data_IF_419117249779
#
_entry.id   IF_419117249779
#
_cell.length_a   1.000
_cell.length_b   1.000
_cell.length_c   1.000
_cell.angle_alpha   90.00
_cell.angle_beta   90.00
_cell.angle_gamma   90.00
#
_symmetry.space_group_name_H-M   'P 1'
#
loop_
_entity.id
_entity.type
_entity.pdbx_description
1 polymer ?
#
# COMPACT_ATOMS: atom_id res chain seq x y z
N UNK A 1 18.36 20.49 30.04
CA UNK A 1 16.89 20.30 29.34
C UNK A 1 16.41 19.54 28.96
N UNK A 2 15.84 18.63 29.76
CA UNK A 2 15.28 17.52 29.12
C UNK A 2 14.08 17.12 29.18
N UNK A 3 13.43 18.36 29.67
CA UNK A 3 11.83 18.14 29.86
C UNK A 3 10.75 17.69 28.86
N UNK A 4 11.61 18.07 27.45
CA UNK A 4 10.50 17.84 26.48
C UNK A 4 10.47 16.38 26.10
N UNK A 5 10.94 15.25 26.01
CA UNK A 5 11.00 14.27 25.66
C UNK A 5 9.79 13.53 26.59
N UNK A 6 10.20 13.88 27.92
CA UNK A 6 9.20 13.04 28.47
C UNK A 6 7.76 13.17 28.36
N UNK A 7 7.08 14.51 28.39
CA UNK A 7 5.99 15.10 27.67
C UNK A 7 5.23 14.17 26.44
N UNK A 8 6.18 13.94 25.05
CA UNK A 8 5.55 13.19 24.08
C UNK A 8 5.63 11.83 24.40
N UNK A 9 6.29 11.21 25.22
CA UNK A 9 5.84 10.01 25.43
C UNK A 9 4.27 9.55 26.07
N UNK A 10 4.55 10.33 27.00
CA UNK A 10 2.89 10.34 28.49
C UNK A 10 1.89 10.66 27.44
N UNK A 11 2.09 11.70 25.96
CA UNK A 11 0.76 11.50 25.57
C UNK A 11 0.39 10.41 24.19
N UNK A 12 1.85 9.55 23.81
CA UNK A 12 1.28 8.54 23.23
C UNK A 12 0.88 7.42 23.71
N UNK A 13 1.10 7.22 24.89
CA UNK A 13 0.31 6.43 25.83
C UNK A 13 -0.79 6.02 26.15
N UNK A 14 -1.27 7.77 26.73
CA UNK A 14 -2.71 8.04 26.97
C UNK A 14 -3.37 7.70 25.62
N UNK A 15 -3.49 8.10 24.28
CA UNK A 15 -3.92 7.58 23.13
C UNK A 15 -4.19 6.45 22.88
N UNK A 16 -3.65 5.47 23.02
CA UNK A 16 -3.54 3.88 22.71
C UNK A 16 -4.68 3.22 23.78
N UNK A 17 -5.34 3.75 25.03
CA UNK A 17 -6.01 3.38 26.09
C UNK A 17 -7.39 3.98 25.98
N UNK A 18 -7.38 4.77 24.99
CA UNK A 18 -9.22 5.20 25.16
C UNK A 18 -9.89 4.78 23.79
N UNK A 19 -9.14 3.93 22.96
CA UNK A 19 -9.38 3.24 21.59
C UNK A 19 -10.01 2.26 21.93
N UNK A 20 -9.89 1.51 23.05
CA UNK A 20 -10.09 0.09 23.47
C UNK A 20 -11.79 -0.30 24.04
N UNK A 21 -12.53 1.35 24.02
CA UNK A 21 -13.96 0.92 24.93
C UNK A 21 -15.31 1.35 24.15
N UNK A 22 -15.29 0.66 23.12
CA UNK A 22 -16.78 1.27 21.56
C UNK A 22 -16.82 0.16 20.81
N UNK A 23 -16.71 -1.00 21.18
CA UNK A 23 -17.80 -2.35 20.35
C UNK A 23 -18.00 -3.39 21.04
N UNK A 24 -19.68 -2.68 21.85
CA UNK A 24 -20.48 -3.65 22.52
C UNK A 24 -22.05 -3.27 21.34
N UNK A 25 -21.89 -4.18 20.69
CA UNK A 25 -22.86 -4.41 19.78
C UNK A 25 -23.95 -5.53 20.08
N UNK A 26 -25.35 -5.40 19.94
CA UNK A 26 -26.50 -6.12 20.49
C UNK A 26 -25.91 -7.31 20.10
N UNK A 27 -26.22 -8.98 20.76
CA UNK A 27 -26.86 -9.92 20.50
C UNK A 27 -28.37 -10.34 19.99
N UNK A 28 -28.39 -10.57 19.07
CA UNK A 28 -30.36 -11.02 18.24
C UNK A 28 -30.03 -12.77 18.42
N UNK A 29 -31.39 -14.02 18.51
CA UNK A 29 -31.02 -14.81 18.56
C UNK A 29 -31.96 -15.34 17.30
N UNK A 30 -31.20 -16.41 16.44
CA UNK A 30 -31.76 -17.16 16.07
C UNK A 30 -33.14 -17.58 15.17
N UNK A 31 -33.74 -18.18 14.18
CA UNK A 31 -33.09 -19.69 14.22
C UNK A 31 -32.58 -20.53 12.62
N UNK A 32 -31.94 -21.49 12.60
CA UNK A 32 -31.85 -22.94 11.60
C UNK A 32 -32.71 -23.16 10.83
N UNK A 33 -32.43 -23.08 9.43
CA UNK A 33 -32.88 -23.89 8.46
C UNK A 33 -31.62 -24.87 7.50
N UNK A 34 -31.72 -25.87 8.09
CA UNK A 34 -31.44 -27.21 6.86
C UNK A 34 -30.40 -27.04 5.99
N UNK A 35 -29.42 -28.05 6.56
CA UNK A 35 -28.36 -28.68 5.27
C UNK A 35 -29.37 -29.33 3.84
N UNK A 36 -28.34 -29.30 3.03
CA UNK A 36 -28.99 -29.54 1.98
C UNK A 36 -27.61 -29.71 0.67
N UNK A 37 -26.97 -30.84 -0.04
CA UNK A 37 -25.81 -30.53 -0.55
C UNK A 37 -25.71 -30.33 -1.90
N UNK A 38 -24.82 -29.66 -2.37
CA UNK A 38 -24.46 -29.46 -3.76
C UNK A 38 -25.41 -28.94 -5.31
N UNK A 39 -25.23 -28.49 -5.90
CA UNK A 39 -23.65 -28.58 -6.80
C UNK A 39 -22.63 -27.77 -7.37
N UNK A 40 -21.72 -28.40 -7.70
CA UNK A 40 -20.41 -27.58 -8.12
C UNK A 40 -20.64 -26.11 -8.93
N UNK A 41 -20.29 -25.28 -8.73
CA UNK A 41 -20.38 -23.99 -9.43
C UNK A 41 -18.95 -24.04 -10.13
N UNK A 42 -18.68 -24.05 -11.22
CA UNK A 42 -17.11 -23.63 -12.05
C UNK A 42 -16.83 -22.57 -11.37
N UNK A 43 -15.81 -21.99 -11.49
CA UNK A 43 -14.78 -21.24 -11.32
C UNK A 43 -14.43 -20.41 -12.93
N UNK A 44 -15.92 -19.41 -13.63
CA UNK A 44 -15.60 -18.71 -14.07
C UNK A 44 -14.59 -18.07 -13.90
N UNK A 45 -13.51 -18.03 -14.93
CA UNK A 45 -12.07 -17.52 -14.78
C UNK A 45 -12.36 -15.93 -15.54
N UNK A 46 -12.62 -14.87 -14.82
CA UNK A 46 -12.04 -13.70 -15.55
C UNK A 46 -10.87 -13.91 -16.44
N UNK A 47 -10.77 -13.37 -18.09
CA UNK A 47 -9.94 -13.90 -18.37
C UNK A 47 -8.97 -12.61 -18.39
N UNK A 48 -7.97 -12.93 -17.75
CA UNK A 48 -6.94 -12.27 -17.66
C UNK A 48 -6.20 -11.00 -19.15
N UNK A 49 -6.70 -9.54 -19.31
CA UNK A 49 -6.82 -8.74 -20.38
C UNK A 49 -5.22 -9.48 -21.08
N UNK A 50 -5.29 -10.07 -22.11
CA UNK A 50 -4.05 -10.15 -23.04
C UNK A 50 -3.60 -8.20 -23.24
N UNK A 51 -2.38 -8.28 -22.94
CA UNK A 51 -1.82 -6.80 -23.58
C UNK A 51 -2.62 -6.41 -24.98
N UNK A 52 -2.80 -5.63 -25.57
CA UNK A 52 -3.17 -5.09 -26.83
C UNK A 52 -1.61 -5.29 -27.60
N UNK A 53 -1.01 -5.72 -28.63
CA UNK A 53 0.03 -5.64 -29.50
C UNK A 53 0.39 -4.22 -29.22
N UNK A 54 -0.12 -3.25 -29.14
CA UNK A 54 0.45 -1.73 -29.73
C UNK A 54 0.58 -1.30 -28.37
N UNK A 55 0.44 -1.20 -27.15
CA UNK A 55 0.32 -1.09 -26.06
C UNK A 55 1.94 -0.56 -25.61
N UNK A 56 2.48 0.56 -25.90
CA UNK A 56 4.04 0.37 -25.43
C UNK A 56 4.01 1.67 -24.65
N UNK A 57 3.87 1.20 -23.25
CA UNK A 57 4.04 2.05 -22.20
C UNK A 57 6.20 2.31 -21.57
N UNK A 58 6.27 3.53 -21.49
CA UNK A 58 7.58 4.04 -21.04
C UNK A 58 8.79 3.13 -19.42
N UNK A 59 9.32 3.09 -19.31
CA UNK A 59 9.74 2.39 -18.42
C UNK A 59 10.12 4.06 -17.73
N UNK A 60 9.92 4.23 -16.24
CA UNK A 60 10.11 5.48 -15.29
C UNK A 60 10.73 4.82 -13.95
N UNK A 61 11.57 5.93 -13.79
CA UNK A 61 12.31 6.13 -12.06
C UNK A 61 11.45 6.52 -11.54
N UNK A 62 11.04 5.73 -10.30
CA UNK A 62 10.55 7.17 -9.01
C UNK A 62 11.71 7.04 -7.88
N UNK A 63 11.85 8.30 -7.15
CA UNK A 63 12.79 8.35 -6.18
C UNK A 63 12.00 9.05 -5.17
N UNK A 64 12.22 9.33 -3.74
CA UNK A 64 11.59 9.44 -2.64
C UNK A 64 12.06 8.80 -1.40
N UNK A 65 12.69 10.08 -0.98
CA UNK A 65 13.22 9.56 0.44
C UNK A 65 13.91 8.34 0.89
N UNK A 66 15.17 8.03 -0.22
CA UNK A 66 15.97 7.03 -0.13
C UNK A 66 15.01 6.03 -0.79
N UNK A 67 13.40 5.66 -1.07
CA UNK A 67 13.21 4.81 -2.12
C UNK A 67 13.37 5.14 -3.44
N UNK A 68 14.11 4.42 -4.26
CA UNK A 68 14.22 4.23 -5.63
C UNK A 68 13.78 2.63 -6.22
N UNK A 69 12.53 3.19 -7.19
CA UNK A 69 12.27 2.37 -7.89
C UNK A 69 12.60 2.29 -9.53
N UNK A 70 11.86 1.51 -10.53
CA UNK A 70 11.91 1.36 -11.84
C UNK A 70 10.51 0.97 -12.05
N UNK A 71 9.84 1.20 -12.83
CA UNK A 71 8.26 0.71 -12.91
C UNK A 71 8.28 0.94 -14.78
N UNK A 72 8.51 -0.34 -15.29
CA UNK A 72 7.69 -0.60 -16.63
C UNK A 72 6.33 -0.45 -17.04
N UNK A 73 6.16 -0.10 -18.44
CA UNK A 73 4.87 -0.15 -19.07
C UNK A 73 3.63 0.96 -18.65
N UNK A 74 4.45 2.39 -18.41
CA UNK A 74 4.12 3.18 -17.83
C UNK A 74 3.23 4.01 -18.83
N UNK A 75 2.09 4.28 -18.52
CA UNK A 75 1.73 5.16 -19.35
C UNK A 75 1.67 6.40 -19.41
N UNK A 76 1.30 7.25 -18.21
CA UNK A 76 1.75 8.89 -17.42
C UNK A 76 2.03 8.57 -16.39
N UNK A 77 2.78 9.28 -15.83
CA UNK A 77 2.71 9.49 -14.49
C UNK A 77 2.46 11.30 -14.14
N UNK A 78 1.08 11.09 -13.22
CA UNK A 78 1.02 12.41 -12.57
C UNK A 78 1.05 12.87 -11.02
N UNK A 79 0.67 13.80 -10.87
CA UNK A 79 0.45 14.16 -9.00
C UNK A 79 -0.35 14.52 -9.10
N UNK A 80 -0.75 13.93 -7.32
CA UNK A 80 -1.97 14.14 -7.00
C UNK A 80 -1.56 14.44 -5.43
N UNK A 81 -3.34 15.17 -4.79
CA UNK A 81 -2.84 15.89 -3.78
C UNK A 81 -3.88 15.49 -2.67
N UNK A 82 -3.10 15.20 -1.76
CA UNK A 82 -4.39 14.41 -0.33
C UNK A 82 -4.28 15.64 0.78
N UNK A 83 -4.78 15.32 2.16
CA UNK A 83 -4.69 15.89 3.07
C UNK A 83 -4.35 14.77 3.99
N UNK A 84 -3.21 15.02 4.76
CA UNK A 84 -2.52 14.52 6.13
C UNK A 84 -3.60 14.24 7.38
N UNK A 85 -2.95 13.78 8.78
CA UNK A 85 -4.04 14.22 9.74
C UNK A 85 -4.02 15.29 10.02
N UNK A 86 -3.56 15.97 9.90
CA UNK A 86 -3.17 17.48 10.54
C UNK A 86 -3.91 18.25 9.47
N UNK A 87 -4.51 18.36 8.22
CA UNK A 87 -5.02 18.73 7.14
C UNK A 87 -4.30 19.66 6.09
N UNK A 88 -2.81 19.32 6.76
CA UNK A 88 -1.67 20.12 5.54
C UNK A 88 -1.61 19.37 4.02
N UNK A 89 -1.84 19.83 2.77
CA UNK A 89 -1.22 19.18 1.67
C UNK A 89 -0.47 18.38 1.71
N UNK A 90 -0.16 17.53 1.13
CA UNK A 90 0.26 16.10 0.88
C UNK A 90 0.42 15.69 -0.56
N UNK A 91 1.85 15.95 -1.28
CA UNK A 91 1.65 15.48 -2.76
C UNK A 91 2.28 14.20 -2.95
N UNK A 92 1.62 13.01 -3.92
CA UNK A 92 2.45 11.87 -4.22
C UNK A 92 2.34 11.57 -5.88
N UNK A 93 2.80 11.20 -6.01
CA UNK A 93 2.84 10.53 -8.01
C UNK A 93 1.77 9.31 -7.69
N UNK A 94 1.12 9.97 -9.27
CA UNK A 94 0.07 8.35 -9.67
C UNK A 94 0.84 7.92 -10.81
N UNK A 95 1.11 6.31 -11.06
CA UNK A 95 1.86 6.10 -12.08
C UNK A 95 0.50 5.28 -12.80
N UNK A 96 0.34 5.76 -13.69
CA UNK A 96 -0.77 4.85 -14.74
C UNK A 96 0.04 3.55 -15.77
N UNK A 97 -0.38 2.41 -15.19
CA UNK A 97 0.50 1.49 -16.26
C UNK A 97 -0.66 0.75 -16.70
N UNK A 98 -0.17 0.04 -18.10
CA UNK A 98 -0.58 -1.19 -18.82
C UNK A 98 -0.33 -2.09 -18.30
N UNK A 99 -1.26 -3.15 -18.55
CA UNK A 99 -1.35 -4.83 -18.11
C UNK A 99 0.48 -5.46 -18.76
N UNK A 100 0.72 -6.19 -17.76
CA UNK A 100 1.87 -6.41 -17.48
C UNK A 100 3.04 -5.79 -17.33
N UNK A 101 2.89 -4.52 -16.46
CA UNK A 101 4.00 -3.81 -15.99
C UNK A 101 4.86 -4.20 -14.56
N UNK A 102 5.69 -4.24 -14.55
CA UNK A 102 6.72 -4.57 -13.52
C UNK A 102 7.17 -2.76 -12.53
N UNK A 103 7.86 -3.94 -11.59
CA UNK A 103 8.27 -2.55 -10.37
C UNK A 103 9.77 -3.57 -10.01
N UNK A 104 10.65 -2.58 -10.21
CA UNK A 104 12.36 -3.40 -9.58
C UNK A 104 12.42 -2.39 -8.55
N UNK A 105 12.54 -2.74 -7.39
CA UNK A 105 13.33 -2.50 -6.03
C UNK A 105 14.47 -2.22 -6.47
N UNK A 106 15.34 -0.42 -6.69
CA UNK A 106 16.33 0.02 -7.09
C UNK A 106 16.93 0.23 -5.36
N UNK A 107 16.61 0.84 -4.74
CA UNK A 107 16.82 0.86 -3.59
C UNK A 107 15.63 0.81 -2.19
N UNK A 108 15.47 0.27 -0.94
CA UNK A 108 14.33 0.03 -0.38
C UNK A 108 14.23 0.83 0.37
N UNK A 109 14.91 2.21 0.95
CA UNK A 109 14.83 2.96 1.53
C UNK A 109 14.84 2.68 3.12
N UNK A 110 15.20 1.57 3.71
CA UNK A 110 14.92 1.22 4.93
C UNK A 110 15.76 1.88 6.17
N UNK A 111 15.10 2.13 7.40
CA UNK A 111 15.64 2.79 8.72
C UNK A 111 17.38 2.81 8.72
N UNK A 112 17.59 3.30 9.64
CA UNK A 112 18.84 3.61 10.54
C UNK A 112 18.70 2.83 11.44
N UNK A 113 20.17 1.80 11.58
CA UNK A 113 20.24 0.65 12.45
C UNK A 113 20.56 1.38 13.61
N UNK A 114 21.03 2.65 13.92
CA UNK A 114 21.51 3.66 14.71
C UNK A 114 20.62 4.52 15.47
N UNK A 115 19.42 4.42 14.73
CA UNK A 115 18.43 4.55 15.59
C UNK A 115 17.01 4.09 15.91
N UNK A 116 16.89 2.81 15.26
CA UNK A 116 16.01 1.87 15.54
C UNK A 116 16.29 0.91 17.13
N UNK A 117 15.21 1.28 17.84
CA UNK A 117 15.57 0.71 19.20
C UNK A 117 15.53 -0.80 19.70
N UNK A 118 15.74 -1.81 18.46
CA UNK A 118 16.35 -2.88 18.35
C UNK A 118 17.87 -3.18 17.99
N UNK A 119 17.83 -1.99 17.46
CA UNK A 119 19.47 -1.58 16.48
C UNK A 119 19.14 -2.94 15.36
N UNK A 120 18.08 -2.79 14.44
CA UNK A 120 17.63 -3.72 13.63
C UNK A 120 17.34 -2.71 12.04
N UNK A 121 17.56 -2.76 11.44
CA UNK A 121 16.94 -1.73 9.87
C UNK A 121 14.98 -2.40 9.73
N UNK A 122 14.68 -1.54 9.23
CA UNK A 122 13.04 -1.89 8.93
C UNK A 122 12.75 -1.30 7.65
N UNK A 123 11.96 -1.87 7.22
CA UNK A 123 11.16 -1.33 6.06
C UNK A 123 10.12 -0.33 6.52
N UNK A 124 10.36 1.38 5.84
CA UNK A 124 9.86 2.45 5.77
C UNK A 124 8.94 2.57 5.15
N UNK A 125 8.63 1.49 3.90
CA UNK A 125 7.82 1.45 2.89
C UNK A 125 6.92 0.48 2.60
N UNK A 126 5.99 0.30 2.34
CA UNK A 126 5.26 -0.83 2.23
C UNK A 126 4.08 -0.92 0.97
N UNK A 127 3.73 -1.99 0.37
CA UNK A 127 3.24 -1.99 -1.00
C UNK A 127 1.62 -2.40 -0.56
N UNK A 128 0.90 -1.29 -0.26
CA UNK A 128 -0.75 -1.31 -0.03
C UNK A 128 -1.72 -2.38 -1.20
N UNK A 129 -2.66 -3.71 -0.59
CA UNK A 129 -2.92 -3.68 -0.84
C UNK A 129 -5.09 -3.87 -1.12
N UNK A 130 -5.48 -3.98 -2.17
CA UNK A 130 -6.99 -3.72 -1.94
C UNK A 130 -8.02 -4.58 -0.56
N UNK A 131 -7.13 -5.71 -0.30
CA UNK A 131 -7.43 -6.21 0.85
C UNK A 131 -7.17 -5.79 1.89
N UNK A 132 -6.55 -4.74 2.30
CA UNK A 132 -5.43 -4.15 3.06
C UNK A 132 -4.52 -4.68 4.04
N UNK A 133 -4.07 -5.65 3.26
CA UNK A 133 -2.67 -6.44 3.75
C UNK A 133 -1.80 -5.44 2.96
N UNK A 134 -0.29 -6.08 3.49
CA UNK A 134 0.83 -5.43 3.15
C UNK A 134 1.68 -5.73 3.14
N UNK A 135 2.50 -5.78 1.83
CA UNK A 135 4.22 -5.93 1.44
C UNK A 135 5.04 -5.28 2.03
N UNK A 136 5.91 -5.79 2.99
CA UNK A 136 6.99 -4.46 3.14
C UNK A 136 8.14 -4.20 1.89
N UNK A 137 8.69 -3.33 1.93
CA UNK A 137 9.98 -3.01 0.82
C UNK A 137 10.76 -3.24 1.58
N UNK A 138 11.78 -4.45 1.51
CA UNK A 138 12.63 -4.85 2.05
C UNK A 138 14.20 -4.95 1.01
N UNK A 139 15.39 -4.64 1.39
CA UNK A 139 16.50 -5.37 0.54
C UNK A 139 16.09 -6.78 0.28
N UNK A 140 17.15 -6.51 -0.78
CA UNK A 140 17.05 -7.76 -1.99
C UNK A 140 15.58 -8.20 -2.65
N UNK A 141 14.96 -7.57 -2.39
CA UNK A 141 13.53 -7.65 -2.76
C UNK A 141 13.44 -7.99 -4.57
N UNK A 142 13.16 -9.39 -4.89
CA UNK A 142 12.56 -9.69 -6.03
C UNK A 142 11.75 -8.11 -6.71
N UNK A 143 11.86 -8.29 -8.00
CA UNK A 143 11.13 -7.62 -9.06
C UNK A 143 9.44 -8.45 -9.05
N UNK A 144 8.74 -7.29 -8.91
CA UNK A 144 7.17 -7.91 -8.76
C UNK A 144 6.33 -7.37 -10.24
N UNK A 145 5.92 -8.10 -10.83
CA UNK A 145 4.63 -7.74 -11.23
C UNK A 145 3.31 -6.76 -11.01
N UNK A 146 3.30 -5.33 -11.37
CA UNK A 146 2.03 -5.02 -10.69
C UNK A 146 0.49 -5.23 -11.15
N UNK A 147 -0.19 -5.43 -10.02
CA UNK A 147 -1.86 -6.38 -10.36
C UNK A 147 -2.40 -5.59 -9.91
N UNK A 148 -3.98 -5.39 -10.44
CA UNK A 148 -5.25 -4.53 -9.94
C UNK A 148 -4.92 -4.14 -8.84
N UNK A 149 -5.13 -5.33 -7.70
CA UNK A 149 -5.33 -4.96 -6.16
C UNK A 149 -4.18 -4.68 -5.77
N UNK A 150 -3.30 -3.96 -5.94
CA UNK A 150 -1.38 -2.93 -5.65
C UNK A 150 -2.48 -1.61 -5.91
N UNK A 151 -2.59 -1.09 -4.17
CA UNK A 151 -3.25 0.68 -4.86
C UNK A 151 -2.07 1.42 -4.73
N UNK A 152 -0.89 1.09 -4.14
CA UNK A 152 0.29 1.84 -4.23
C UNK A 152 1.05 1.62 -3.23
N UNK A 153 2.42 2.38 -3.19
CA UNK A 153 3.00 2.50 -2.09
C UNK A 153 3.22 3.37 -1.00
N UNK A 154 3.16 3.36 0.45
CA UNK A 154 3.12 4.30 1.32
C UNK A 154 4.22 4.17 2.21
N UNK A 155 4.15 5.47 3.14
CA UNK A 155 5.06 5.62 4.41
C UNK A 155 4.63 3.95 5.74
N UNK A 156 5.31 3.54 5.92
CA UNK A 156 4.72 2.80 6.87
C UNK A 156 4.73 3.66 8.77
N UNK A 157 5.27 4.93 8.73
CA UNK A 157 5.25 5.57 9.86
C UNK A 157 4.07 6.15 9.74
N UNK A 158 3.48 7.04 8.96
CA UNK A 158 2.79 8.41 8.30
C UNK A 158 1.43 7.77 8.04
N UNK A 159 1.42 6.49 7.24
CA UNK A 159 0.55 6.02 6.50
C UNK A 159 -0.20 6.76 5.25
N UNK A 160 0.88 7.81 4.88
CA UNK A 160 0.43 8.23 3.78
C UNK A 160 1.47 7.56 2.04
N UNK A 161 0.41 7.50 1.29
CA UNK A 161 1.05 7.55 -0.10
C UNK A 161 2.17 8.22 -0.55
N UNK A 162 3.28 7.73 -1.08
CA UNK A 162 4.41 8.34 -1.93
C UNK A 162 4.19 7.86 -3.39
N UNK A 163 3.33 7.02 -3.69
CA UNK A 163 3.02 6.66 -4.99
C UNK A 163 2.12 5.77 -5.20
N UNK A 164 0.80 6.42 -6.18
CA UNK A 164 -0.19 4.99 -6.26
C UNK A 164 -0.36 4.24 -7.66
N UNK A 165 -0.55 3.13 -7.95
CA UNK A 165 -0.53 2.66 -8.92
C UNK A 165 -2.03 2.64 -9.72
N UNK A 166 -2.21 3.19 -11.22
CA UNK A 166 -3.73 3.09 -11.79
C UNK A 166 -3.29 2.12 -12.65
N UNK A 167 -4.13 0.93 -12.86
CA UNK A 167 -4.33 0.14 -14.19
C UNK A 167 -4.64 1.14 -15.79
N UNK A 168 -4.49 1.25 -16.26
CA UNK A 168 -4.91 2.65 -17.59
C UNK A 168 -6.03 1.28 -17.94
N UNK A 169 -7.15 1.90 -17.79
CA UNK A 169 -9.15 1.65 -18.70
C UNK A 169 -8.85 2.44 -20.00
N UNK A 170 -9.11 1.77 -20.99
CA UNK A 170 -9.67 1.81 -22.38
C UNK A 170 -11.33 2.16 -21.64
N UNK A 171 -11.51 3.03 -21.66
CA UNK A 171 -12.89 4.18 -21.83
C UNK A 171 -13.10 3.85 -23.55
N UNK A 172 -13.95 2.52 -23.81
CA UNK A 172 -14.47 2.28 -24.70
C UNK A 172 -15.92 2.96 -24.27
#
# INVERSE_FOLDING_TARGET
MNTSHQTLRAMVILMAITMLMLLVGCNNSTPTETMNPSPTSTLSQTPSPTPDPTQNGETKTFNFDGLKLEITNVYEVRTENMKDDGGNPWKYSVFVYYPGARVTVLTPGMSDVNISADGKSHANWGVLLASGERKDIVDDMKSFDLTPDMLGIYSLESSLYVLKFEMYKNDK
#
